data_IF_117864114392
#
_entry.id   IF_117864114392
#
_cell.length_a   1.000
_cell.length_b   1.000
_cell.length_c   1.000
_cell.angle_alpha   90.00
_cell.angle_beta   90.00
_cell.angle_gamma   90.00
#
_symmetry.space_group_name_H-M   'P 1'
#
loop_
_entity.id
_entity.type
_entity.pdbx_description
1 polymer ?
#
# COMPACT_ATOMS: atom_id res chain seq x y z
N UNK A 1 -10.03 2.25 -23.84
CA UNK A 1 -10.61 2.17 -22.08
C UNK A 1 -9.50 1.02 -21.69
N UNK A 2 -8.37 1.51 -20.72
CA UNK A 2 -7.43 0.36 -20.56
C UNK A 2 -7.99 -0.13 -19.56
N UNK A 3 -9.12 -0.92 -19.07
CA UNK A 3 -9.25 -1.78 -17.33
C UNK A 3 -7.81 -2.98 -17.50
N UNK A 4 -6.23 -2.32 -17.39
CA UNK A 4 -5.74 -3.19 -16.21
C UNK A 4 -6.13 -3.33 -15.11
N UNK A 5 -7.53 -4.27 -15.53
CA UNK A 5 -7.20 -5.44 -13.68
C UNK A 5 -6.03 -5.85 -13.12
N UNK A 6 -5.31 -4.84 -12.37
CA UNK A 6 -4.66 -5.53 -11.95
C UNK A 6 -4.65 -6.29 -11.19
N UNK A 7 -3.99 -7.76 -11.25
CA UNK A 7 -3.44 -9.06 -10.73
C UNK A 7 -3.55 -9.10 -9.23
N UNK A 8 -4.75 -9.06 -8.75
CA UNK A 8 -4.36 -8.91 -7.64
C UNK A 8 -3.10 -9.97 -6.55
N UNK A 9 -1.77 -9.59 -6.01
CA UNK A 9 -1.05 -10.51 -5.87
C UNK A 9 -1.28 -10.88 -4.61
N UNK A 10 -1.73 -11.52 -4.28
CA UNK A 10 -2.03 -12.46 -3.34
C UNK A 10 -3.20 -12.16 -2.41
N UNK A 11 -3.38 -12.73 -0.91
CA UNK A 11 -4.64 -12.72 -0.14
C UNK A 11 -4.43 -11.35 0.53
N UNK A 12 -5.32 -10.70 0.82
CA UNK A 12 -5.53 -9.44 1.46
C UNK A 12 -5.13 -9.29 2.92
N UNK A 13 -4.44 -8.75 2.90
CA UNK A 13 -4.03 -8.85 4.60
C UNK A 13 -4.01 -7.50 5.93
N UNK A 14 -5.24 -7.96 6.79
CA UNK A 14 -4.51 -6.94 8.42
C UNK A 14 -3.47 -6.79 8.28
N UNK A 15 -2.66 -5.39 8.10
CA UNK A 15 -1.66 -5.13 8.90
C UNK A 15 -1.79 -4.19 10.09
N UNK A 16 -0.91 -4.46 11.52
CA UNK A 16 -0.85 -3.53 12.12
C UNK A 16 0.29 -2.34 12.13
N UNK A 17 0.01 -1.48 11.56
CA UNK A 17 1.45 -0.41 11.34
C UNK A 17 2.13 -0.38 12.47
N UNK A 18 3.13 0.03 12.74
CA UNK A 18 3.88 0.36 13.76
C UNK A 18 4.02 1.90 13.92
N UNK A 19 3.86 2.19 15.22
CA UNK A 19 3.43 3.60 15.62
C UNK A 19 5.19 4.62 15.36
N UNK A 20 5.61 4.11 15.32
CA UNK A 20 7.19 4.56 15.28
C UNK A 20 7.87 4.62 14.18
N UNK A 21 7.15 3.88 12.97
CA UNK A 21 7.10 4.01 11.63
C UNK A 21 6.30 5.02 10.71
N UNK A 22 7.06 5.39 9.33
CA UNK A 22 6.38 5.88 8.35
C UNK A 22 5.57 4.55 8.10
N UNK A 23 4.36 5.73 7.09
CA UNK A 23 3.93 4.47 5.73
C UNK A 23 4.66 3.88 4.96
N UNK A 24 5.55 4.73 4.62
CA UNK A 24 6.40 4.34 3.35
C UNK A 24 7.40 3.19 4.08
N UNK A 25 7.42 3.13 5.06
CA UNK A 25 8.43 2.21 5.71
C UNK A 25 7.57 0.85 6.08
N UNK A 26 6.76 1.06 6.78
CA UNK A 26 5.45 -0.13 6.80
C UNK A 26 5.00 -0.94 5.26
N UNK A 27 5.03 -0.26 4.30
CA UNK A 27 4.52 -0.24 2.81
C UNK A 27 6.11 -0.96 2.40
N UNK A 28 7.20 -0.76 2.46
CA UNK A 28 8.37 -1.02 1.63
C UNK A 28 8.88 -2.17 3.06
N UNK A 29 8.52 -2.43 4.10
CA UNK A 29 8.47 -3.99 4.85
C UNK A 29 8.19 -4.93 4.01
N UNK A 30 6.49 -4.82 3.78
CA UNK A 30 5.57 -5.25 3.41
C UNK A 30 5.72 -5.49 1.72
N UNK A 31 6.73 -5.06 1.23
CA UNK A 31 6.85 -4.80 -0.25
C UNK A 31 8.02 -6.14 -0.51
N UNK A 32 8.64 -5.98 0.07
CA UNK A 32 9.76 -7.01 0.15
C UNK A 32 9.84 -8.20 1.02
N UNK A 33 8.50 -8.18 1.74
CA UNK A 33 7.82 -9.47 2.44
C UNK A 33 7.70 -10.63 0.73
N UNK A 34 7.21 -9.91 0.34
CA UNK A 34 6.30 -10.16 -1.37
C UNK A 34 7.36 -10.55 -2.48
N UNK A 35 8.59 -10.11 -2.13
CA UNK A 35 9.83 -10.14 -3.20
C UNK A 35 9.24 -8.90 -4.58
N UNK A 36 8.75 -7.68 -3.83
CA UNK A 36 8.92 -6.85 -4.90
C UNK A 36 9.80 -5.35 -4.15
N UNK A 37 10.08 -4.69 -5.40
CA UNK A 37 11.08 -3.69 -5.41
C UNK A 37 9.98 -2.60 -4.91
N UNK A 38 10.60 -1.86 -3.65
CA UNK A 38 9.38 -1.25 -2.93
C UNK A 38 9.52 0.08 -3.98
N UNK A 39 10.32 0.80 -4.85
CA UNK A 39 10.46 1.95 -5.51
C UNK A 39 9.85 1.61 -7.28
N UNK A 40 9.10 0.53 -7.48
CA UNK A 40 8.33 0.18 -8.09
C UNK A 40 7.24 -0.02 -7.70
N UNK A 41 6.86 0.19 -6.92
CA UNK A 41 5.04 0.00 -6.04
C UNK A 41 4.60 1.35 -5.83
N UNK A 42 4.02 1.58 -6.19
CA UNK A 42 2.66 2.43 -5.74
C UNK A 42 1.67 2.16 -5.07
N UNK A 43 1.29 2.65 -4.01
CA UNK A 43 -0.12 2.45 -2.77
C UNK A 43 -0.70 3.64 -3.32
N UNK A 44 -2.57 2.95 -2.69
CA UNK A 44 -3.86 4.03 -3.26
C UNK A 44 -4.32 3.43 -2.01
N UNK A 45 -5.38 4.21 -1.37
CA UNK A 45 -6.51 4.13 -0.70
C UNK A 45 -7.52 3.57 -2.23
N UNK A 46 -7.87 2.38 -2.09
CA UNK A 46 -8.81 1.54 -2.49
C UNK A 46 -10.31 2.66 -2.89
N UNK A 47 -10.42 2.81 -4.18
CA UNK A 47 -11.42 3.88 -4.90
C UNK A 47 -10.58 5.46 -4.74
N UNK A 48 -9.65 5.72 -4.59
CA UNK A 48 -9.17 6.85 -4.54
C UNK A 48 -8.81 7.94 -5.50
N UNK A 49 -8.23 6.85 -6.11
CA UNK A 49 -7.19 7.17 -7.80
C UNK A 49 -6.37 7.99 -7.33
N UNK A 50 -5.41 8.03 -6.54
CA UNK A 50 -4.77 9.05 -6.28
C UNK A 50 -3.50 8.08 -5.65
N UNK A 51 -2.37 8.10 -6.03
CA UNK A 51 -1.19 7.19 -4.72
C UNK A 51 -0.88 7.84 -3.62
N UNK A 52 -0.53 7.18 -2.57
CA UNK A 52 -0.75 7.51 -0.72
C UNK A 52 0.97 8.89 -1.27
N UNK A 53 1.02 9.67 -0.78
CA UNK A 53 1.97 10.34 -0.40
C UNK A 53 2.74 9.85 0.91
N UNK A 54 4.16 9.58 0.56
CA UNK A 54 5.11 9.01 1.59
C UNK A 54 5.00 9.31 3.01
N UNK A 55 4.64 10.86 3.21
CA UNK A 55 4.22 11.20 4.64
C UNK A 55 3.06 10.92 4.89
N UNK A 56 1.91 10.34 4.30
CA UNK A 56 0.80 10.14 4.71
C UNK A 56 1.00 10.14 6.27
N UNK A 57 -0.11 10.47 6.88
CA UNK A 57 -0.35 9.88 8.19
C UNK A 57 -1.05 8.13 8.33
N UNK A 58 -0.89 7.37 8.85
CA UNK A 58 -1.26 5.80 8.94
C UNK A 58 -2.64 6.12 9.73
N UNK A 59 -2.84 6.88 10.83
CA UNK A 59 -3.98 7.11 11.71
C UNK A 59 -5.05 7.35 10.54
N UNK A 60 -4.92 7.74 9.36
CA UNK A 60 -5.99 8.30 8.25
C UNK A 60 -6.46 7.24 7.72
N UNK A 61 -5.74 6.23 7.56
CA UNK A 61 -5.28 4.93 6.88
C UNK A 61 -6.09 3.91 7.80
N UNK A 62 -6.81 3.65 9.23
CA UNK A 62 -7.43 2.93 9.81
C UNK A 62 -8.85 2.71 9.35
N UNK A 63 -9.00 1.38 9.17
CA UNK A 63 -10.27 0.83 8.56
C UNK A 63 -10.25 0.95 6.79
N UNK A 64 -9.14 1.50 6.29
CA UNK A 64 -9.45 1.73 4.80
C UNK A 64 -8.37 0.65 4.30
N UNK A 65 -8.98 0.19 2.92
CA UNK A 65 -8.01 -0.99 2.33
C UNK A 65 -7.34 -0.27 1.50
N UNK A 66 -5.84 -0.64 1.48
CA UNK A 66 -4.53 0.10 0.35
C UNK A 66 -4.36 -1.33 -0.17
N UNK A 67 -4.44 -0.77 -1.85
CA UNK A 67 -3.99 -1.78 -3.07
C UNK A 67 -2.36 -1.43 -3.59
N UNK A 68 -1.91 -1.97 -3.63
CA UNK A 68 -0.65 -1.56 -4.54
C UNK A 68 -0.64 -1.66 -5.94
N UNK A 69 -0.03 -1.17 -6.72
CA UNK A 69 0.39 -1.14 -8.10
C UNK A 69 1.47 -1.18 -8.69
#
# INVERSE_FOLDING_TARGET
>A
MYQSEGHAIGNPEKVQPDPRKRLRDCLDDCSRRRGLRPSEVLFFVENSGMPLPDYYDVNFLIGRRIIAH
#
